data_IF_157925284813
#
_entry.id   IF_157925284813
#
_cell.length_a   1.000
_cell.length_b   1.000
_cell.length_c   1.000
_cell.angle_alpha   90.00
_cell.angle_beta   90.00
_cell.angle_gamma   90.00
#
_symmetry.space_group_name_H-M   'P 1'
#
loop_
_entity.id
_entity.type
_entity.pdbx_description
1 polymer ?
#
# COMPACT_ATOMS: atom_id res chain seq x y z
N UNK A 1 6.85 -8.20 13.61
CA UNK A 1 5.22 -8.12 13.05
C UNK A 1 4.40 -7.45 14.21
N UNK A 2 4.72 -7.71 15.65
CA UNK A 2 4.19 -7.62 16.41
C UNK A 2 3.54 -5.89 16.82
N UNK A 3 4.04 -5.00 16.14
CA UNK A 3 3.41 -3.66 16.30
C UNK A 3 1.82 -3.10 15.23
N UNK A 4 1.50 -4.47 14.02
CA UNK A 4 0.62 -4.55 12.81
C UNK A 4 -0.68 -5.08 14.09
N UNK A 5 -0.43 -5.86 15.29
CA UNK A 5 -1.72 -6.64 15.75
C UNK A 5 -2.31 -5.80 16.59
N UNK A 6 -1.89 -4.71 16.98
CA UNK A 6 -2.64 -3.65 17.87
C UNK A 6 -2.80 -2.60 16.82
N UNK A 7 -3.35 -2.84 15.59
CA UNK A 7 -3.79 -1.69 14.49
C UNK A 7 -2.70 -0.49 14.61
N UNK A 8 -2.80 0.08 12.99
CA UNK A 8 -1.59 0.78 13.20
C UNK A 8 -2.51 2.17 12.11
N UNK A 9 -2.16 3.31 12.73
CA UNK A 9 -3.18 4.41 11.63
C UNK A 9 -2.72 4.95 10.90
N UNK A 10 -1.36 4.95 10.64
CA UNK A 10 -0.18 5.20 9.05
C UNK A 10 0.54 4.29 8.53
N UNK A 11 0.25 3.60 7.35
CA UNK A 11 1.88 2.68 7.21
C UNK A 11 2.85 3.42 6.01
N UNK A 12 3.97 4.11 6.26
CA UNK A 12 4.65 3.92 4.87
C UNK A 12 5.76 3.17 4.54
N UNK A 13 6.41 3.21 3.40
CA UNK A 13 6.97 2.28 3.22
C UNK A 13 7.18 2.04 1.11
N UNK A 14 7.99 1.08 0.99
CA UNK A 14 8.21 0.71 -0.40
C UNK A 14 7.33 0.24 -0.83
N UNK A 15 7.06 0.21 -2.55
CA UNK A 15 5.07 -0.75 -2.52
C UNK A 15 5.89 -2.23 -2.76
N UNK A 16 7.50 -2.59 -3.12
CA UNK A 16 7.60 -4.07 -2.76
C UNK A 16 7.41 -4.70 -1.38
N UNK A 17 7.97 -3.02 -0.75
CA UNK A 17 8.03 -4.15 1.50
C UNK A 17 6.37 -4.21 1.48
N UNK A 18 5.43 -3.34 1.54
CA UNK A 18 4.23 -2.69 1.75
C UNK A 18 3.06 -3.88 0.91
N UNK A 19 3.41 -4.23 -0.37
CA UNK A 19 2.28 -4.61 -1.34
C UNK A 19 2.67 -6.48 -1.02
N UNK A 20 4.20 -6.85 -1.33
CA UNK A 20 4.42 -8.17 -1.63
C UNK A 20 4.35 -8.94 0.11
N UNK A 21 4.82 -8.10 0.64
CA UNK A 21 5.44 -8.99 2.66
C UNK A 21 4.24 -8.38 3.46
N UNK A 22 3.74 -7.40 3.42
CA UNK A 22 2.64 -6.81 4.34
C UNK A 22 1.11 -6.76 4.41
N UNK A 23 0.61 -6.89 2.87
CA UNK A 23 -0.62 -6.69 2.14
C UNK A 23 -0.76 -8.61 1.68
N UNK A 24 -0.54 -9.29 1.20
CA UNK A 24 -0.28 -10.38 0.37
C UNK A 24 -0.09 -11.16 1.49
N UNK A 25 0.84 -11.38 2.89
CA UNK A 25 1.17 -11.86 3.98
C UNK A 25 -0.03 -11.73 4.48
N UNK A 26 -1.22 -10.83 4.70
CA UNK A 26 -2.52 -10.75 5.59
C UNK A 26 -1.80 -9.80 7.21
N UNK A 27 -0.97 -9.69 7.27
CA UNK A 27 -0.45 -8.59 8.22
C UNK A 27 -1.19 -7.43 8.16
N UNK A 28 -0.92 -6.66 7.07
CA UNK A 28 -2.04 -5.19 7.14
C UNK A 28 -3.01 -5.51 6.80
N UNK A 29 -4.24 -5.14 6.73
CA UNK A 29 -5.72 -5.18 6.40
C UNK A 29 -6.01 -4.08 6.01
N UNK A 30 -6.01 -3.97 4.56
CA UNK A 30 -6.33 -2.57 3.41
C UNK A 30 -7.85 -2.42 3.60
N UNK A 31 -8.74 -2.85 4.19
CA UNK A 31 -10.62 -2.74 4.43
C UNK A 31 -11.04 -1.28 4.82
N UNK A 32 -9.76 -1.42 6.01
CA UNK A 32 -10.04 -0.12 6.39
C UNK A 32 -9.48 1.58 5.88
N UNK A 33 -8.81 1.30 5.25
CA UNK A 33 -7.72 2.36 4.52
C UNK A 33 -8.29 2.98 3.62
N UNK A 34 -8.57 4.57 4.02
CA UNK A 34 -9.27 5.35 3.13
C UNK A 34 -8.74 6.76 2.27
N UNK A 35 -7.19 6.59 2.52
CA UNK A 35 -6.41 7.21 1.64
C UNK A 35 -4.73 6.56 1.33
N UNK A 36 -4.25 6.70 0.24
CA UNK A 36 -3.43 6.19 -0.54
C UNK A 36 -2.72 7.66 -0.81
N UNK A 37 -1.39 7.67 -0.66
CA UNK A 37 -0.22 8.56 -0.89
C UNK A 37 0.94 7.85 -1.72
N UNK A 38 0.70 8.49 -3.35
CA UNK A 38 2.20 8.05 -3.50
C UNK A 38 3.33 9.13 -3.84
N UNK A 39 4.27 8.91 -3.09
CA UNK A 39 5.17 10.15 -2.94
C UNK A 39 6.04 9.53 -4.42
N UNK A 40 6.67 10.65 -5.30
CA UNK A 40 7.41 10.75 -6.12
C UNK A 40 6.56 9.18 -7.38
N UNK A 41 5.73 9.55 -7.77
CA UNK A 41 4.94 8.58 -8.20
C UNK A 41 5.77 8.58 -10.07
N UNK A 42 5.95 9.17 -10.35
CA UNK A 42 6.97 9.64 -11.58
C UNK A 42 8.13 8.90 -11.74
N UNK A 43 8.61 8.94 -10.68
CA UNK A 43 9.74 8.02 -10.54
C UNK A 43 9.97 6.74 -10.39
N UNK A 44 8.53 6.09 -9.61
CA UNK A 44 8.31 5.04 -9.10
C UNK A 44 7.39 4.49 -10.67
N UNK A 45 7.07 4.98 -11.70
CA UNK A 45 6.71 4.73 -13.20
C UNK A 45 7.34 4.72 -14.00
N UNK A 46 9.12 5.60 -13.89
CA UNK A 46 10.60 5.43 -14.76
C UNK A 46 10.87 3.64 -14.31
N UNK A 47 11.00 3.91 -12.84
CA UNK A 47 11.79 2.59 -12.86
C UNK A 47 11.06 0.93 -12.89
N UNK A 48 9.61 1.32 -13.58
CA UNK A 48 9.18 -0.25 -14.06
C UNK A 48 7.98 -0.53 -12.70
N UNK A 49 7.71 0.02 -11.80
CA UNK A 49 7.23 0.50 -10.30
C UNK A 49 5.48 0.13 -10.50
N UNK A 50 5.31 0.26 -12.08
CA UNK A 50 3.85 0.28 -11.92
C UNK A 50 2.75 -0.74 -11.92
N UNK A 51 2.97 -1.85 -12.10
CA UNK A 51 2.72 -3.15 -11.94
C UNK A 51 2.47 -3.23 -10.39
N UNK A 52 3.44 -2.90 -9.55
CA UNK A 52 3.18 -3.14 -7.83
C UNK A 52 2.62 -2.18 -7.58
N UNK A 53 2.14 -1.02 -7.93
CA UNK A 53 1.53 0.24 -7.62
C UNK A 53 -0.09 -0.18 -7.91
N UNK A 54 -0.19 -0.80 -9.26
CA UNK A 54 -1.99 -1.06 -9.36
C UNK A 54 -2.23 -2.49 -8.68
N UNK A 55 -0.98 -3.17 -7.89
CA UNK A 55 -1.30 -4.72 -7.11
C UNK A 55 -1.58 -3.52 -5.43
N UNK A 56 -1.21 -2.55 -5.14
CA UNK A 56 -1.58 -1.74 -4.52
C UNK A 56 -3.28 -1.82 -4.35
N UNK A 57 -3.17 -1.07 -5.63
CA UNK A 57 -4.63 -0.62 -5.66
C UNK A 57 -5.80 -1.07 -5.56
N UNK A 58 -5.72 -2.42 -6.54
CA UNK A 58 -6.40 -3.31 -6.35
C UNK A 58 -7.04 -4.20 -4.88
N UNK A 59 -5.67 -3.60 -4.06
CA UNK A 59 -5.81 -4.29 -2.54
C UNK A 59 -6.53 -3.74 -2.00
N UNK A 60 -6.45 -2.23 -1.97
CA UNK A 60 -7.66 -1.29 -1.20
C UNK A 60 -9.04 -1.52 -1.58
N UNK A 61 -10.46 -0.20 -0.94
CA UNK A 61 -10.83 -1.10 -1.08
C UNK A 61 -11.84 0.38 -2.16
N UNK A 62 -12.66 0.12 -2.60
CA UNK A 62 -13.34 0.99 -4.19
C UNK A 62 -13.32 2.82 -4.07
N UNK A 63 -13.87 2.71 -2.65
CA UNK A 63 -14.13 4.04 -2.35
C UNK A 63 -12.67 4.78 -1.47
N UNK A 64 -11.55 4.60 -1.68
CA UNK A 64 -10.45 5.41 -1.82
C UNK A 64 -10.61 6.63 -2.63
N UNK A 65 -9.36 7.16 -1.32
CA UNK A 65 -9.00 8.88 -1.95
C UNK A 65 -7.77 8.91 -2.01
N UNK A 66 -7.39 8.96 -3.82
CA UNK A 66 -5.48 9.13 -4.00
C UNK A 66 -5.22 10.60 -4.32
N UNK A 67 -4.28 10.91 -3.65
CA UNK A 67 -3.73 12.44 -3.69
C UNK A 67 -2.47 11.97 -3.92
#
# INVERSE_FOLDING_TARGET
MKKLEHGVHAVSGTPGRVVYDMIKRGSLRTKSVKLLILDESDEMLSKGLKDQIYDVYRSLPHDISSA
#
